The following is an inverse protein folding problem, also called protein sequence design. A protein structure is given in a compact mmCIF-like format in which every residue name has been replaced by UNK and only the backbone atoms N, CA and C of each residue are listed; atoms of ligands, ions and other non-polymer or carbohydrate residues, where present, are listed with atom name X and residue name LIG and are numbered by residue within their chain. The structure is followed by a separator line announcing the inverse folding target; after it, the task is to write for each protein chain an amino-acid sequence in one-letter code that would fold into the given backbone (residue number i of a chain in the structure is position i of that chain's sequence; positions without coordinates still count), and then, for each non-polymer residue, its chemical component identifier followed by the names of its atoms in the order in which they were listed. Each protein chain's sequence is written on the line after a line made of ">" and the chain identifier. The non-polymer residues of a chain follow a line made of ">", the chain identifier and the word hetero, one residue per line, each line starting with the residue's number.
data_IF_398491805949
#
_entry.id   IF_398491805949
#
_cell.length_a   1.000
_cell.length_b   1.000
_cell.length_c   1.000
_cell.angle_alpha   90.00
_cell.angle_beta   90.00
_cell.angle_gamma   90.00
#
_symmetry.space_group_name_H-M   'P 1'
#
loop_
_entity.id
_entity.type
_entity.pdbx_description
1 polymer ?
#
# COMPACT_ATOMS: atom_id res chain seq x y z
N UNK A 1 7.70 48.25 66.52
CA UNK A 1 8.76 46.32 66.37
C UNK A 1 7.82 45.84 66.10
N UNK A 2 8.06 44.99 65.33
CA UNK A 2 7.16 43.78 64.86
C UNK A 2 7.58 42.64 65.75
N UNK A 3 6.93 41.54 66.08
CA UNK A 3 7.03 40.54 66.54
C UNK A 3 7.39 39.67 65.63
N UNK A 4 7.80 38.39 65.81
CA UNK A 4 7.91 37.09 64.51
C UNK A 4 8.47 37.04 63.53
N UNK A 5 9.46 37.12 63.58
CA UNK A 5 10.96 36.57 62.78
C UNK A 5 11.07 34.96 62.43
N UNK A 6 9.91 34.47 63.45
CA UNK A 6 10.54 32.82 63.75
C UNK A 6 9.67 31.78 62.54
N UNK A 7 10.37 32.24 61.18
CA UNK A 7 9.55 31.34 60.24
C UNK A 7 11.28 30.85 59.19
N UNK A 8 12.30 30.45 59.39
CA UNK A 8 13.20 30.00 59.08
C UNK A 8 13.09 30.02 57.47
N UNK A 9 13.39 30.85 56.56
CA UNK A 9 12.65 31.01 55.65
C UNK A 9 13.89 31.51 54.31
N UNK A 10 14.36 30.28 54.04
CA UNK A 10 15.57 29.97 53.10
C UNK A 10 15.20 30.42 51.97
N UNK A 11 16.24 30.88 50.78
CA UNK A 11 16.15 31.48 49.26
C UNK A 11 15.44 30.65 48.33
N UNK A 12 15.26 29.27 48.76
CA UNK A 12 14.64 27.79 48.33
C UNK A 12 12.91 28.09 48.06
N UNK A 13 12.51 28.43 49.30
CA UNK A 13 11.27 28.89 49.86
C UNK A 13 10.74 29.99 49.59
N UNK A 14 12.18 31.20 49.09
CA UNK A 14 11.11 32.07 48.96
C UNK A 14 10.83 32.33 47.23
N UNK A 15 11.77 31.78 46.46
CA UNK A 15 12.10 32.30 45.12
C UNK A 15 11.87 30.94 44.24
N UNK A 16 11.88 30.27 44.89
CA UNK A 16 12.14 28.50 44.04
C UNK A 16 12.71 28.44 42.56
N UNK A 17 14.36 28.63 43.43
CA UNK A 17 15.01 29.17 41.93
C UNK A 17 15.34 28.07 40.78
N UNK A 18 15.31 26.82 41.41
CA UNK A 18 15.48 25.78 40.61
C UNK A 18 14.43 24.85 39.67
N UNK A 19 14.73 24.81 38.50
CA UNK A 19 13.25 24.82 37.85
C UNK A 19 13.80 22.83 36.93
N UNK A 20 13.00 22.50 36.61
CA UNK A 20 13.18 21.17 36.09
C UNK A 20 13.10 20.08 37.30
N UNK A 21 12.52 20.06 38.40
CA UNK A 21 12.04 19.12 39.51
C UNK A 21 13.81 19.00 39.83
N UNK A 22 14.53 20.04 39.65
CA UNK A 22 15.97 20.50 40.70
C UNK A 22 15.35 20.88 42.37
N UNK A 23 16.71 20.07 43.21
CA UNK A 23 16.40 20.16 44.37
C UNK A 23 17.24 21.68 44.86
N UNK A 24 16.86 22.00 45.52
CA UNK A 24 17.14 23.41 45.80
C UNK A 24 17.99 23.22 47.48
N UNK A 25 18.69 23.69 47.51
CA UNK A 25 19.40 23.48 49.11
C UNK A 25 20.05 24.95 49.28
N UNK A 26 19.58 25.33 50.57
CA UNK A 26 20.30 27.12 50.43
C UNK A 26 20.02 27.10 51.96
N UNK A 27 20.32 28.84 52.14
CA UNK A 27 20.07 29.52 53.29
C UNK A 27 19.35 30.73 53.02
N UNK A 28 19.58 31.91 53.71
CA UNK A 28 19.04 32.96 53.60
C UNK A 28 20.04 34.02 52.91
N UNK A 29 20.96 33.70 52.41
CA UNK A 29 21.60 34.49 51.31
C UNK A 29 22.34 34.03 49.73
N UNK A 30 21.93 32.75 49.77
CA UNK A 30 21.89 31.68 48.80
C UNK A 30 22.01 30.15 48.87
N UNK A 31 21.63 30.29 47.43
CA UNK A 31 20.88 28.37 47.22
C UNK A 31 22.24 28.03 46.41
N UNK A 32 21.71 26.86 46.37
CA UNK A 32 22.18 25.97 44.93
C UNK A 32 20.96 24.69 44.74
N UNK A 33 21.37 24.67 43.28
CA UNK A 33 20.49 23.42 43.03
C UNK A 33 21.24 22.29 42.59
N UNK A 34 20.96 21.16 43.32
CA UNK A 34 21.12 19.93 42.55
C UNK A 34 20.06 19.70 41.33
N UNK A 35 20.91 19.62 40.47
CA UNK A 35 19.72 18.93 39.22
C UNK A 35 19.80 17.94 38.85
N UNK A 36 18.74 17.01 38.13
CA UNK A 36 18.17 15.82 37.94
C UNK A 36 19.16 15.74 36.58
N UNK A 37 19.50 14.20 36.39
CA UNK A 37 19.57 13.65 35.52
C UNK A 37 19.33 14.32 34.34
N UNK A 38 20.28 15.14 33.33
CA UNK A 38 19.94 15.68 31.75
C UNK A 38 20.29 16.73 31.88
N UNK A 39 19.87 17.61 33.00
CA UNK A 39 19.64 18.86 33.50
C UNK A 39 20.86 19.41 33.79
N UNK A 40 21.09 20.88 33.45
CA UNK A 40 22.39 21.51 33.92
C UNK A 40 21.90 23.45 34.28
N UNK A 41 22.79 23.67 34.37
CA UNK A 41 22.55 25.23 34.59
C UNK A 41 22.59 25.62 36.27
N UNK A 42 22.72 26.80 36.46
CA UNK A 42 22.81 27.29 37.87
C UNK A 42 21.38 26.73 38.99
N UNK A 43 20.67 26.96 38.15
CA UNK A 43 19.40 26.97 38.03
C UNK A 43 18.35 25.85 37.65
N UNK A 44 19.11 24.36 36.87
CA UNK A 44 18.83 23.61 36.14
C UNK A 44 17.83 24.10 35.10
N UNK A 45 18.21 25.19 34.42
CA UNK A 45 17.02 25.48 33.38
C UNK A 45 17.69 24.98 31.72
N UNK A 46 19.02 24.47 31.85
CA UNK A 46 19.72 23.66 30.35
C UNK A 46 18.79 22.37 30.42
N UNK A 47 18.13 22.02 29.37
CA UNK A 47 18.06 20.28 29.50
C UNK A 47 18.82 19.75 28.37
N UNK A 48 19.67 19.22 28.86
CA UNK A 48 20.77 18.38 27.84
C UNK A 48 20.20 16.72 27.43
N UNK A 49 19.02 16.32 27.99
CA UNK A 49 18.24 15.31 27.49
C UNK A 49 18.90 15.19 26.22
N UNK A 50 19.05 13.39 25.45
CA UNK A 50 18.88 13.17 24.25
C UNK A 50 17.25 13.56 23.71
N UNK A 51 16.51 12.98 24.58
CA UNK A 51 15.28 13.06 23.80
C UNK A 51 14.23 14.35 24.39
N UNK A 52 14.32 15.07 23.17
CA UNK A 52 13.52 16.50 23.34
C UNK A 52 12.12 15.79 22.62
N UNK A 53 11.06 17.01 22.84
CA UNK A 53 10.02 17.27 22.13
C UNK A 53 10.77 17.19 20.38
N UNK A 54 10.09 16.32 19.34
CA UNK A 54 10.67 16.46 18.19
C UNK A 54 11.92 16.05 17.92
N UNK A 55 12.78 14.91 18.45
CA UNK A 55 13.71 13.87 18.38
C UNK A 55 13.57 13.18 17.39
N UNK A 56 12.74 12.09 17.43
CA UNK A 56 11.74 11.14 16.78
C UNK A 56 10.75 11.51 16.43
N UNK A 57 10.60 11.86 14.83
CA UNK A 57 9.48 12.06 13.63
C UNK A 57 8.75 11.33 13.44
N UNK A 58 7.19 11.28 12.56
CA UNK A 58 6.58 10.34 12.42
C UNK A 58 5.89 9.69 13.75
N UNK A 59 5.84 9.87 15.21
CA UNK A 59 5.32 9.37 16.09
C UNK A 59 6.41 8.46 16.42
N UNK A 60 7.80 8.59 16.42
CA UNK A 60 8.57 7.55 16.67
C UNK A 60 8.90 7.68 18.50
N UNK A 61 8.90 6.84 19.12
CA UNK A 61 9.14 6.83 20.18
C UNK A 61 10.90 7.16 21.16
N UNK A 62 11.07 7.69 21.34
CA UNK A 62 12.43 8.11 22.05
C UNK A 62 13.06 7.34 22.63
N UNK A 63 13.81 6.43 23.48
CA UNK A 63 14.65 5.83 24.00
C UNK A 63 15.51 6.52 24.10
N UNK A 64 16.41 6.75 25.90
CA UNK A 64 17.98 7.50 25.81
C UNK A 64 18.58 5.94 26.36
N UNK A 65 19.63 6.20 25.96
CA UNK A 65 20.48 4.52 26.09
C UNK A 65 21.84 5.56 27.08
N UNK A 66 21.91 6.65 27.22
CA UNK A 66 22.76 7.24 28.03
C UNK A 66 22.44 8.63 28.11
N UNK A 67 23.18 9.50 28.77
CA UNK A 67 23.39 11.30 29.07
C UNK A 67 23.75 11.54 27.93
N UNK A 68 24.11 11.01 26.56
CA UNK A 68 24.05 11.83 25.62
C UNK A 68 23.86 11.12 24.26
N UNK A 69 22.76 10.04 24.39
CA UNK A 69 22.89 9.52 23.28
C UNK A 69 21.57 8.44 23.38
N UNK A 70 20.87 8.40 22.38
CA UNK A 70 19.33 8.38 22.23
C UNK A 70 19.03 7.13 20.53
N UNK A 71 18.16 6.23 21.17
CA UNK A 71 17.70 5.60 19.49
C UNK A 71 16.00 5.83 18.93
N UNK A 72 15.73 6.10 17.95
CA UNK A 72 14.17 6.28 17.91
C UNK A 72 13.82 4.77 17.27
N UNK A 73 12.87 4.39 18.10
CA UNK A 73 12.05 3.32 17.35
C UNK A 73 10.96 3.58 16.68
N UNK A 74 11.13 3.28 15.43
CA UNK A 74 10.23 3.77 14.27
C UNK A 74 8.84 3.51 13.99
N UNK A 75 8.11 3.79 13.96
CA UNK A 75 6.56 3.14 12.98
C UNK A 75 6.78 2.41 12.50
N UNK A 76 6.12 1.26 11.85
CA UNK A 76 5.91 0.37 10.80
C UNK A 76 6.22 1.55 9.55
N UNK A 77 6.60 1.48 8.44
CA UNK A 77 6.46 2.55 7.44
C UNK A 77 7.90 3.09 7.60
N UNK A 78 8.59 3.76 8.58
CA UNK A 78 9.43 5.05 8.72
C UNK A 78 11.47 4.30 9.14
N UNK A 79 11.72 4.84 8.78
CA UNK A 79 13.70 4.43 9.04
C UNK A 79 13.94 5.51 9.12
N UNK A 80 15.44 5.83 9.44
CA UNK A 80 16.56 6.91 9.74
C UNK A 80 16.81 6.86 10.50
N UNK A 81 17.07 7.94 11.96
CA UNK A 81 18.17 7.76 12.77
C UNK A 81 16.92 8.83 13.63
N UNK A 82 15.82 9.72 12.96
CA UNK A 82 14.85 10.37 13.44
C UNK A 82 13.97 9.98 13.27
N UNK A 83 13.79 8.87 12.48
CA UNK A 83 12.33 8.33 11.86
C UNK A 83 12.25 9.25 10.79
N UNK A 84 12.94 10.03 9.81
CA UNK A 84 12.81 11.12 8.86
C UNK A 84 11.81 10.92 7.44
N UNK A 85 12.15 9.19 7.35
CA UNK A 85 12.13 8.84 5.97
C UNK A 85 11.24 7.63 5.63
N UNK A 86 10.36 7.56 4.73
CA UNK A 86 9.63 6.55 4.84
C UNK A 86 10.31 5.39 4.07
N UNK A 87 10.18 4.03 4.45
CA UNK A 87 10.81 2.98 3.89
C UNK A 87 10.46 2.97 2.43
N UNK A 88 11.23 2.75 1.55
CA UNK A 88 11.13 2.62 0.47
C UNK A 88 11.64 1.04 0.09
N UNK A 89 10.27 0.24 0.22
CA UNK A 89 9.87 -0.91 0.00
C UNK A 89 10.19 -1.25 -1.78
N UNK A 90 10.64 -0.33 -2.45
CA UNK A 90 10.90 -0.71 -4.09
C UNK A 90 12.35 -0.48 -4.21
N UNK A 91 13.08 -0.34 -2.87
CA UNK A 91 14.58 -0.46 -3.44
C UNK A 91 14.98 -1.61 -4.24
N UNK A 92 14.82 -2.95 -4.03
CA UNK A 92 15.20 -3.85 -4.99
C UNK A 92 14.31 -4.44 -5.94
N UNK A 93 13.68 -3.75 -6.43
CA UNK A 93 12.59 -3.61 -7.43
C UNK A 93 12.26 -4.94 -7.60
N UNK A 94 10.84 -5.59 -6.60
CA UNK A 94 10.94 -6.90 -6.90
C UNK A 94 9.63 -7.35 -7.96
N UNK A 95 9.24 -6.14 -8.75
CA UNK A 95 7.83 -5.92 -9.69
C UNK A 95 8.77 -6.49 -11.29
N UNK A 96 8.10 -7.98 -11.80
CA UNK A 96 8.90 -8.62 -12.62
C UNK A 96 7.99 -7.72 -14.34
N UNK A 97 8.71 -8.41 -14.85
CA UNK A 97 8.39 -8.09 -16.41
C UNK A 97 7.70 -6.20 -17.19
N UNK A 98 8.21 -5.98 -16.27
CA UNK A 98 8.57 -4.25 -16.68
C UNK A 98 7.71 -3.27 -15.56
N UNK A 99 7.05 -4.60 -14.45
CA UNK A 99 5.70 -3.51 -13.68
C UNK A 99 6.84 -2.09 -13.09
N UNK A 100 5.54 -1.52 -12.57
CA UNK A 100 6.19 0.02 -11.97
C UNK A 100 5.99 -0.49 -10.51
N UNK A 101 6.96 -0.12 -9.89
CA UNK A 101 6.70 -0.58 -8.04
C UNK A 101 6.10 0.95 -7.79
N UNK A 102 5.39 1.15 -6.98
CA UNK A 102 4.62 1.56 -6.19
C UNK A 102 4.65 1.43 -4.52
N UNK A 103 5.60 2.62 -4.10
CA UNK A 103 6.13 2.08 -2.33
C UNK A 103 4.77 2.58 -2.00
N UNK A 104 4.37 2.15 -0.66
CA UNK A 104 3.29 2.23 0.19
C UNK A 104 3.62 2.36 1.86
N UNK A 105 2.81 2.85 2.97
CA UNK A 105 3.16 3.02 3.78
C UNK A 105 3.74 1.72 4.78
N UNK A 106 3.54 0.30 4.56
CA UNK A 106 4.12 -0.67 5.11
C UNK A 106 4.05 -1.55 4.11
N UNK A 107 4.22 -1.67 2.54
CA UNK A 107 4.41 -2.78 1.74
C UNK A 107 4.73 -1.75 0.64
N UNK A 108 4.84 -2.46 -0.76
CA UNK A 108 4.66 -1.97 -2.11
C UNK A 108 3.17 -2.54 -3.01
N UNK A 109 3.01 -2.12 -4.04
CA UNK A 109 2.35 -2.77 -5.27
C UNK A 109 2.95 -2.51 -6.28
N UNK A 110 2.77 -3.72 -7.43
CA UNK A 110 2.94 -3.64 -8.85
C UNK A 110 2.04 -3.28 -9.60
N UNK A 111 2.27 -1.64 -10.62
CA UNK A 111 1.70 -1.63 -11.89
C UNK A 111 1.71 -2.65 -12.17
N UNK A 112 1.32 -3.45 -13.30
CA UNK A 112 1.70 -4.28 -14.28
C UNK A 112 1.53 -3.86 -15.78
N UNK A 113 2.53 -4.06 -16.36
CA UNK A 113 2.81 -3.79 -17.88
C UNK A 113 1.25 -4.00 -19.10
N UNK A 114 0.19 -3.08 -18.92
CA UNK A 114 -1.07 -3.52 -20.04
C UNK A 114 -1.41 -5.00 -19.14
N UNK A 115 -2.41 -5.68 -19.91
CA UNK A 115 -3.52 -6.80 -19.69
C UNK A 115 -2.23 -8.16 -19.92
N UNK A 116 -1.74 -7.81 -20.07
CA UNK A 116 -0.33 -9.03 -20.77
C UNK A 116 0.14 -9.54 -19.56
N UNK A 117 0.34 -9.19 -18.22
CA UNK A 117 0.78 -9.41 -17.10
C UNK A 117 0.07 -9.20 -16.02
N UNK A 118 -0.22 -10.37 -14.99
CA UNK A 118 -0.99 -10.04 -13.97
C UNK A 118 -0.04 -10.70 -12.34
N UNK A 119 -0.74 -10.53 -11.35
CA UNK A 119 -0.50 -11.05 -10.32
C UNK A 119 0.51 -10.31 -8.84
N UNK A 120 0.92 -10.37 -8.10
CA UNK A 120 0.97 -9.28 -7.32
C UNK A 120 2.46 -8.40 -7.72
N UNK A 121 3.50 -9.66 -8.41
CA UNK A 121 4.67 -9.23 -8.59
C UNK A 121 4.61 -9.05 -10.45
N UNK A 122 3.88 -8.86 -11.02
CA UNK A 122 3.11 -8.82 -12.82
C UNK A 122 4.20 -10.28 -13.10
N UNK A 123 4.48 -11.77 -12.15
CA UNK A 123 4.43 -12.46 -12.94
C UNK A 123 3.99 -13.30 -13.64
N UNK A 124 2.67 -13.07 -13.57
CA UNK A 124 1.85 -14.07 -14.50
C UNK A 124 1.73 -13.48 -16.09
N UNK A 125 2.14 -14.36 -17.34
CA UNK A 125 2.05 -13.89 -18.42
C UNK A 125 0.74 -14.06 -18.98
N UNK A 126 -0.14 -13.54 -19.06
CA UNK A 126 -1.76 -13.47 -19.86
C UNK A 126 -1.82 -14.03 -20.91
N UNK A 127 -0.30 -15.16 -21.56
CA UNK A 127 -0.71 -15.49 -22.67
C UNK A 127 -2.36 -16.31 -23.62
N UNK A 128 -2.98 -16.42 -22.36
CA UNK A 128 -4.25 -17.14 -22.57
C UNK A 128 -5.42 -16.20 -23.56
N UNK A 129 -4.81 -15.14 -23.14
CA UNK A 129 -5.54 -13.52 -24.16
C UNK A 129 -5.56 -14.53 -25.99
N UNK A 130 -4.20 -13.87 -25.82
CA UNK A 130 -3.82 -14.04 -27.47
C UNK A 130 -4.35 -15.42 -27.72
N UNK A 131 -4.46 -16.53 -27.48
CA UNK A 131 -4.71 -17.63 -27.37
C UNK A 131 -6.22 -17.48 -28.26
N UNK A 132 -7.12 -17.38 -26.91
CA UNK A 132 -8.92 -17.31 -27.14
C UNK A 132 -8.73 -15.96 -27.52
N UNK A 133 -8.31 -15.08 -27.63
CA UNK A 133 -8.47 -13.86 -28.86
C UNK A 133 -8.75 -14.80 -30.39
N UNK A 134 -7.71 -15.34 -30.62
CA UNK A 134 -7.31 -16.37 -31.71
C UNK A 134 -8.22 -16.90 -32.41
N UNK A 135 -8.48 -18.17 -31.40
CA UNK A 135 -9.43 -19.14 -31.08
C UNK A 135 -10.85 -18.72 -31.09
N UNK A 136 -11.60 -17.60 -30.77
CA UNK A 136 -12.52 -17.14 -30.70
C UNK A 136 -12.79 -15.98 -32.11
N UNK A 137 -11.74 -15.65 -32.85
CA UNK A 137 -11.48 -14.94 -33.96
C UNK A 137 -12.39 -16.41 -35.19
N UNK A 138 -11.17 -17.52 -34.88
CA UNK A 138 -11.64 -18.53 -36.11
C UNK A 138 -12.80 -19.35 -35.99
N UNK A 139 -13.50 -19.45 -34.63
CA UNK A 139 -14.83 -19.75 -34.30
C UNK A 139 -15.48 -19.28 -34.92
N UNK A 140 -15.92 -17.60 -34.96
CA UNK A 140 -16.59 -16.71 -35.38
C UNK A 140 -16.36 -16.85 -37.29
N UNK A 141 -14.93 -16.86 -37.92
CA UNK A 141 -14.66 -17.54 -39.01
C UNK A 141 -15.31 -18.53 -39.70
N UNK A 142 -15.19 -19.70 -39.10
CA UNK A 142 -16.23 -21.44 -38.86
C UNK A 142 -17.40 -20.94 -38.91
N UNK A 143 -18.23 -20.61 -38.40
CA UNK A 143 -19.19 -20.24 -38.34
C UNK A 143 -20.14 -19.62 -39.13
N UNK A 144 -19.67 -18.82 -39.60
CA UNK A 144 -19.86 -17.45 -40.77
C UNK A 144 -19.94 -18.52 -42.26
N UNK A 145 -18.03 -18.91 -42.47
CA UNK A 145 -18.83 -20.20 -43.56
C UNK A 145 -19.40 -21.20 -43.95
N UNK A 146 -20.07 -21.83 -42.75
CA UNK A 146 -21.12 -22.51 -42.51
C UNK A 146 -22.18 -21.97 -43.00
N UNK A 147 -22.51 -21.43 -42.83
CA UNK A 147 -23.76 -20.62 -42.85
C UNK A 147 -23.85 -20.21 -44.42
N UNK A 148 -22.67 -19.56 -45.12
CA UNK A 148 -22.72 -19.52 -46.44
C UNK A 148 -23.11 -20.49 -47.17
N UNK A 149 -22.11 -21.40 -46.46
CA UNK A 149 -22.27 -23.17 -47.37
C UNK A 149 -24.11 -23.35 -47.12
N UNK A 150 -24.55 -23.67 -45.98
CA UNK A 150 -26.17 -23.98 -46.12
C UNK A 150 -26.83 -22.92 -47.06
N UNK A 151 -26.55 -21.73 -46.93
CA UNK A 151 -27.52 -20.71 -47.70
C UNK A 151 -27.23 -21.18 -49.30
N UNK A 152 -25.90 -21.35 -49.73
CA UNK A 152 -25.98 -21.72 -50.71
C UNK A 152 -26.36 -23.23 -51.03
N UNK A 153 -26.16 -23.98 -50.27
CA UNK A 153 -27.13 -24.97 -50.90
C UNK A 153 -28.43 -24.97 -50.77
N UNK A 154 -29.17 -24.53 -50.11
CA UNK A 154 -30.65 -24.07 -49.84
C UNK A 154 -31.05 -23.30 -51.49
N UNK A 155 -30.02 -22.49 -51.78
CA UNK A 155 -30.48 -21.51 -52.75
C UNK A 155 -30.65 -22.50 -54.43
N UNK A 156 -29.38 -23.46 -54.40
CA UNK A 156 -28.66 -24.33 -55.34
C UNK A 156 -29.83 -25.21 -55.39
N UNK A 157 -30.55 -25.84 -54.38
CA UNK A 157 -31.40 -26.96 -54.57
C UNK A 157 -32.94 -26.18 -54.93
N UNK A 158 -32.95 -24.74 -54.52
CA UNK A 158 -34.48 -24.10 -54.74
C UNK A 158 -33.57 -23.95 -56.46
N UNK A 159 -32.85 -23.59 -56.82
CA UNK A 159 -32.51 -23.21 -58.38
C UNK A 159 -32.48 -24.65 -58.94
N UNK A 160 -32.38 -25.19 -58.52
CA UNK A 160 -32.67 -27.11 -59.11
C UNK A 160 -33.95 -27.27 -58.95
N UNK A 161 -34.98 -26.86 -58.45
CA UNK A 161 -36.51 -27.13 -57.97
C UNK A 161 -37.44 -26.32 -59.40
N UNK A 162 -36.56 -24.61 -59.18
CA UNK A 162 -37.37 -23.89 -60.37
C UNK A 162 -36.76 -23.78 -61.48
N UNK A 163 -35.72 -24.23 -61.63
CA UNK A 163 -34.86 -24.25 -63.16
C UNK A 163 -35.07 -25.97 -63.89
N UNK A 164 -35.30 -26.47 -63.24
CA UNK A 164 -35.31 -28.34 -63.94
C UNK A 164 -36.45 -28.86 -63.37
N UNK A 165 -37.39 -28.87 -62.33
CA UNK A 165 -38.41 -29.33 -62.10
C UNK A 165 -38.23 -30.19 -61.07
N UNK A 166 -37.06 -30.33 -60.47
CA UNK A 166 -36.75 -31.74 -60.18
C UNK A 166 -37.01 -31.34 -58.51
N UNK A 167 -37.57 -32.11 -57.87
CA UNK A 167 -38.22 -31.96 -56.27
C UNK A 167 -38.22 -32.73 -56.03
N UNK A 168 -36.35 -33.53 -55.33
CA UNK A 168 -36.18 -34.14 -54.53
C UNK A 168 -36.98 -34.44 -53.63
N UNK A 169 -38.19 -33.88 -52.69
CA UNK A 169 -38.91 -34.11 -51.52
C UNK A 169 -40.08 -34.72 -52.08
N UNK A 170 -40.17 -34.60 -53.30
CA UNK A 170 -41.69 -35.46 -54.17
C UNK A 170 -42.42 -37.00 -53.68
N UNK A 171 -40.66 -37.71 -54.47
CA UNK A 171 -40.64 -39.00 -53.74
C UNK A 171 -40.92 -39.72 -52.84
N UNK A 172 -40.20 -39.05 -51.89
CA UNK A 172 -40.45 -39.36 -50.39
C UNK A 172 -41.89 -39.28 -49.84
N UNK A 173 -42.86 -37.87 -50.08
CA UNK A 173 -44.39 -37.70 -49.67
C UNK A 173 -45.25 -39.12 -50.45
N UNK A 174 -44.77 -39.14 -51.64
CA UNK A 174 -45.88 -40.02 -51.89
C UNK A 174 -45.53 -41.70 -51.32
N UNK A 175 -44.67 -41.70 -50.83
CA UNK A 175 -44.40 -43.41 -50.26
C UNK A 175 -45.13 -43.10 -48.78
N UNK A 176 -44.62 -41.53 -47.78
CA UNK A 176 -45.42 -41.53 -46.79
C UNK A 176 -46.88 -41.73 -46.53
N UNK A 177 -47.26 -41.45 -47.64
CA UNK A 177 -49.06 -41.07 -48.47
C UNK A 177 -49.45 -42.96 -48.68
N UNK A 178 -48.41 -43.51 -49.32
CA UNK A 178 -48.84 -45.40 -49.34
C UNK A 178 -48.85 -45.67 -47.71
N UNK A 179 -48.06 -45.27 -47.09
CA UNK A 179 -48.02 -46.67 -45.79
C UNK A 179 -49.04 -45.97 -44.69
N UNK A 180 -49.73 -45.02 -44.85
CA UNK A 180 -50.56 -44.37 -44.07
C UNK A 180 -51.85 -44.71 -44.53
N UNK A 181 -52.21 -45.77 -45.51
CA UNK A 181 -53.43 -46.27 -46.39
C UNK A 181 -53.28 -48.05 -45.80
#
# INVERSE_FOLDING_TARGET
>A
MGVNCDRSSNLCNITQPCKNNGTCNGNHYSYNCSCPCGFNGTDCEFDHRPCKPYTCLNNGACNETSNSTFVCACLSGWQGVHCESMVNFCDNNSCLNNGVCRPLLENYKCECLGDSYSGPLCQISSAKIIIFKAVSKSFAYISILAIVAVAMFVIMMDMLKYCFGIDPTSGELERIQREKQ
#
